data_IF_105996023428
#
_entry.id   IF_105996023428
#
_cell.length_a   1.000
_cell.length_b   1.000
_cell.length_c   1.000
_cell.angle_alpha   90.00
_cell.angle_beta   90.00
_cell.angle_gamma   90.00
#
_symmetry.space_group_name_H-M   'P 1'
#
loop_
_entity.id
_entity.type
_entity.pdbx_description
1 polymer ?
#
# COMPACT_ATOMS: atom_id res chain seq x y z
N UNK A 1 5.78 -0.72 2.43
CA UNK A 1 4.55 -0.33 2.33
C UNK A 1 3.20 -0.84 3.53
N UNK A 2 2.92 -1.80 3.03
CA UNK A 2 1.72 -2.16 3.46
C UNK A 2 1.90 -2.77 5.17
N UNK A 3 2.79 -2.75 5.34
CA UNK A 3 3.31 -3.86 7.01
C UNK A 3 3.22 -2.09 7.78
N UNK A 4 3.83 -1.52 6.85
CA UNK A 4 4.09 -0.12 7.47
C UNK A 4 2.81 0.92 7.93
N UNK A 5 1.89 0.74 7.01
CA UNK A 5 0.60 1.15 7.06
C UNK A 5 -0.01 0.75 8.11
N UNK A 6 0.03 -1.10 8.42
CA UNK A 6 -1.11 -1.24 9.20
C UNK A 6 -0.31 -1.48 10.70
N UNK A 7 1.02 -1.27 10.70
CA UNK A 7 1.27 -1.11 12.53
C UNK A 7 2.42 -1.94 12.33
N UNK A 8 3.03 -2.94 11.60
CA UNK A 8 3.31 -3.95 11.94
C UNK A 8 4.93 -3.67 11.22
N UNK A 9 6.17 -3.78 11.97
CA UNK A 9 7.35 -2.93 12.20
C UNK A 9 7.98 -3.88 11.30
N UNK A 10 7.38 -4.73 11.27
CA UNK A 10 8.36 -6.09 10.21
C UNK A 10 7.89 -7.65 9.64
N UNK A 11 8.38 -8.08 8.78
CA UNK A 11 7.40 -9.41 8.27
C UNK A 11 8.68 -10.51 8.17
N UNK A 12 8.22 -11.58 8.17
CA UNK A 12 9.22 -12.49 7.70
C UNK A 12 8.74 -12.89 6.12
N UNK A 13 10.00 -13.15 5.09
CA UNK A 13 9.37 -13.48 3.68
C UNK A 13 10.33 -14.35 3.41
N UNK A 14 10.18 -15.22 2.18
CA UNK A 14 11.02 -16.47 1.48
C UNK A 14 11.75 -15.63 0.59
N UNK A 15 11.38 -14.63 0.07
CA UNK A 15 11.90 -13.74 -1.56
C UNK A 15 12.74 -13.03 -0.96
N UNK A 16 14.05 -13.13 -1.49
CA UNK A 16 15.33 -12.74 -1.29
C UNK A 16 16.30 -14.04 -0.60
N UNK A 17 15.97 -15.00 0.20
CA UNK A 17 16.88 -15.74 0.61
C UNK A 17 17.72 -16.62 -0.11
N UNK A 18 18.72 -16.53 0.41
CA UNK A 18 20.37 -16.95 -0.61
C UNK A 18 20.88 -15.88 -1.68
N UNK A 19 20.43 -14.77 -1.63
CA UNK A 19 20.70 -13.77 -2.76
C UNK A 19 21.26 -12.26 -1.82
N UNK A 20 22.21 -11.53 -2.32
CA UNK A 20 22.49 -10.13 -2.13
C UNK A 20 21.78 -9.70 -1.00
N UNK A 21 20.18 -9.58 -1.34
CA UNK A 21 19.37 -9.30 -0.55
C UNK A 21 19.36 -9.44 0.83
N UNK A 22 19.47 -10.82 1.34
CA UNK A 22 19.57 -11.21 2.69
C UNK A 22 20.37 -10.71 3.24
N UNK A 23 21.79 -10.38 2.50
CA UNK A 23 22.63 -9.67 3.45
C UNK A 23 23.15 -8.97 4.73
N UNK A 24 22.79 -8.80 5.88
CA UNK A 24 22.85 -8.34 6.76
C UNK A 24 21.26 -8.43 7.70
N UNK A 25 20.53 -8.68 6.98
CA UNK A 25 19.13 -9.67 7.74
C UNK A 25 18.93 -10.74 8.58
N UNK A 26 18.48 -10.34 9.73
CA UNK A 26 17.61 -11.81 10.28
C UNK A 26 17.30 -12.74 9.39
N UNK A 27 17.56 -13.70 9.90
CA UNK A 27 17.14 -15.45 8.96
C UNK A 27 16.39 -15.92 10.20
N UNK A 28 15.36 -16.60 10.25
CA UNK A 28 14.96 -17.63 10.58
C UNK A 28 13.81 -18.24 10.00
N UNK A 29 14.20 -19.64 10.79
CA UNK A 29 13.48 -20.99 10.20
C UNK A 29 12.13 -20.74 10.39
N UNK A 30 11.54 -21.46 9.81
CA UNK A 30 9.83 -21.64 9.72
C UNK A 30 9.82 -23.12 9.29
N UNK A 31 9.19 -24.40 9.70
CA UNK A 31 9.18 -25.71 9.11
C UNK A 31 10.10 -25.82 7.71
N UNK A 32 11.35 -25.67 8.20
CA UNK A 32 12.46 -26.18 7.64
C UNK A 32 12.36 -25.73 6.40
N UNK A 33 12.29 -24.38 5.86
CA UNK A 33 12.13 -23.44 5.21
C UNK A 33 12.56 -22.21 6.03
N UNK A 34 13.92 -21.57 5.57
CA UNK A 34 14.40 -19.95 5.89
C UNK A 34 13.40 -18.85 5.30
N UNK A 35 13.76 -17.74 5.91
CA UNK A 35 12.96 -16.50 5.89
C UNK A 35 13.53 -15.65 6.07
N UNK A 36 13.86 -14.34 5.38
CA UNK A 36 14.57 -13.00 6.07
C UNK A 36 13.58 -12.28 6.80
N UNK A 37 13.61 -11.12 7.45
CA UNK A 37 13.27 -10.30 7.99
C UNK A 37 13.23 -8.73 7.86
N UNK A 38 11.70 -8.50 6.75
CA UNK A 38 11.44 -6.87 5.97
C UNK A 38 11.38 -6.13 7.04
N UNK A 39 11.85 -5.26 7.25
CA UNK A 39 11.04 -3.69 7.84
C UNK A 39 9.74 -3.20 7.21
N UNK A 40 9.14 -2.98 7.55
CA UNK A 40 7.42 -1.75 7.43
C UNK A 40 8.44 -0.83 6.96
N UNK A 41 7.58 -0.40 5.54
CA UNK A 41 7.94 1.00 5.06
C UNK A 41 7.16 2.16 5.66
N UNK A 42 7.60 2.81 6.13
CA UNK A 42 6.64 4.79 6.81
C UNK A 42 7.62 5.33 5.98
N UNK A 43 6.68 6.78 5.72
CA UNK A 43 6.82 8.07 5.13
C UNK A 43 6.27 8.84 5.72
N UNK A 44 7.25 10.15 5.79
CA UNK A 44 6.07 11.47 6.58
C UNK A 44 5.57 11.97 5.50
N UNK A 45 5.68 12.06 4.55
CA UNK A 45 4.45 12.05 2.71
C UNK A 45 4.48 11.31 2.25
N UNK A 46 3.66 10.69 2.21
CA UNK A 46 2.86 10.27 0.97
C UNK A 46 1.90 11.01 -0.74
N UNK A 47 2.60 10.52 -2.01
CA UNK A 47 2.01 11.44 -2.43
C UNK A 47 1.25 10.02 -3.43
N UNK A 48 -0.27 10.03 -4.12
CA UNK A 48 -1.00 8.91 -4.78
C UNK A 48 -1.86 9.89 -5.69
N UNK A 49 -2.32 9.19 -6.54
CA UNK A 49 -3.30 9.11 -7.74
C UNK A 49 -4.23 8.60 -8.01
N UNK A 50 -5.01 9.20 -7.32
CA UNK A 50 -6.45 8.70 -7.92
C UNK A 50 -7.54 8.87 -9.10
N UNK A 51 -8.31 8.38 -9.34
CA UNK A 51 -9.41 8.83 -10.63
C UNK A 51 -10.12 9.73 -10.07
N UNK A 52 -11.07 9.46 -8.82
CA UNK A 52 -11.71 9.84 -7.97
C UNK A 52 -11.86 10.55 -6.72
N UNK A 53 -12.21 11.37 -6.17
CA UNK A 53 -12.41 11.46 -4.43
C UNK A 53 -13.72 11.77 -4.28
N UNK A 54 -13.91 12.20 -2.74
CA UNK A 54 -15.24 13.02 -2.65
C UNK A 54 -14.84 13.68 -1.55
N UNK A 55 -15.01 14.67 -0.64
CA UNK A 55 -14.66 15.50 0.35
C UNK A 55 -14.21 14.91 1.74
N UNK A 56 -15.02 13.92 1.85
CA UNK A 56 -13.99 13.14 3.01
C UNK A 56 -12.84 12.14 2.76
N UNK A 57 -12.32 12.49 1.85
CA UNK A 57 -10.69 11.62 1.21
C UNK A 57 -11.26 9.84 0.80
N UNK A 58 -12.25 9.41 0.40
CA UNK A 58 -12.61 8.49 -0.37
C UNK A 58 -11.95 8.46 -1.56
N UNK A 59 -11.15 7.20 -1.99
CA UNK A 59 -11.03 7.07 -3.87
C UNK A 59 -10.61 6.42 -3.85
N UNK A 60 -11.61 6.06 -5.45
CA UNK A 60 -11.71 5.40 -6.82
C UNK A 60 -10.13 5.27 -7.70
N UNK A 61 -9.90 3.80 -7.52
CA UNK A 61 -8.54 4.09 -8.38
C UNK A 61 -9.21 3.19 -9.66
N UNK A 62 -8.36 3.59 -11.33
CA UNK A 62 -9.10 3.11 -12.00
C UNK A 62 -8.12 2.12 -12.88
N UNK A 63 -8.52 0.64 -13.21
CA UNK A 63 -7.63 -0.17 -13.26
C UNK A 63 -6.29 -0.54 -12.93
N UNK A 64 -5.55 -0.75 -13.75
CA UNK A 64 -4.30 -0.77 -13.35
C UNK A 64 -3.12 0.39 -12.61
N UNK A 65 -3.81 1.75 -12.77
CA UNK A 65 -3.25 2.70 -12.15
C UNK A 65 -3.19 2.76 -10.48
N UNK A 66 -3.85 1.78 -9.50
CA UNK A 66 -4.30 1.39 -8.61
C UNK A 66 -3.09 0.86 -7.87
N UNK A 67 -2.49 0.08 -8.32
CA UNK A 67 -0.81 -0.45 -8.05
C UNK A 67 -0.67 0.06 -6.87
N UNK A 68 0.85 0.79 -6.36
CA UNK A 68 1.14 1.42 -4.99
C UNK A 68 0.34 2.08 -4.02
N UNK A 69 -0.84 2.99 -4.99
CA UNK A 69 -1.33 4.01 -4.51
C UNK A 69 -1.97 3.89 -3.10
N UNK A 70 -2.53 2.80 -3.05
CA UNK A 70 -3.29 2.48 -1.78
C UNK A 70 -2.20 2.07 -0.62
N UNK A 71 -1.34 1.29 -0.56
CA UNK A 71 -0.48 0.71 0.36
C UNK A 71 0.65 2.37 0.43
N UNK A 72 0.46 3.06 -0.19
CA UNK A 72 1.38 4.19 -0.45
C UNK A 72 0.43 5.41 0.53
N UNK A 73 -0.48 5.07 0.53
CA UNK A 73 -1.44 6.43 1.04
C UNK A 73 -1.68 5.98 2.79
N UNK A 74 -1.51 4.07 2.80
CA UNK A 74 -1.55 3.91 3.86
C UNK A 74 -0.25 3.83 5.12
N UNK A 75 0.59 4.32 4.60
CA UNK A 75 2.11 3.98 4.91
C UNK A 75 2.45 5.50 5.43
N UNK A 76 2.01 6.50 4.73
CA UNK A 76 2.48 7.56 5.06
C UNK A 76 1.74 8.21 6.18
N UNK A 77 2.54 9.37 6.83
CA UNK A 77 2.18 10.24 8.13
C UNK A 77 0.90 11.27 7.69
N UNK A 78 1.40 11.83 6.51
CA UNK A 78 0.43 12.94 5.73
C UNK A 78 0.69 12.44 4.27
N UNK A 79 -0.92 12.49 3.91
CA UNK A 79 -1.40 11.82 2.39
C UNK A 79 -2.14 12.77 1.28
N UNK A 80 -1.45 13.07 0.19
CA UNK A 80 -1.73 13.90 -0.59
C UNK A 80 -2.16 13.17 -2.07
N UNK A 81 -3.17 13.36 -2.32
CA UNK A 81 -4.17 12.71 -3.02
C UNK A 81 -4.52 13.53 -4.55
N UNK A 82 -3.65 13.79 -5.61
CA UNK A 82 -4.21 14.46 -6.86
C UNK A 82 -5.10 13.16 -7.52
N UNK A 83 -5.91 14.11 -7.89
CA UNK A 83 -7.18 13.29 -8.69
C UNK A 83 -8.11 13.63 -9.83
N UNK A 84 -8.30 12.99 -10.71
CA UNK A 84 -8.89 13.66 -11.97
C UNK A 84 -10.17 14.30 -11.52
N UNK A 85 -10.85 13.60 -11.02
CA UNK A 85 -12.18 14.31 -10.61
C UNK A 85 -12.90 14.13 -8.84
N UNK A 86 -13.29 15.26 -8.76
CA UNK A 86 -13.84 15.54 -7.30
C UNK A 86 -15.23 15.67 -7.67
N UNK A 87 -16.19 14.20 -6.76
CA UNK A 87 -17.43 14.01 -6.36
C UNK A 87 -18.30 13.95 -5.10
N UNK A 88 -19.89 14.49 -5.65
CA UNK A 88 -20.09 14.39 -4.33
C UNK A 88 -20.85 13.69 -3.51
N UNK A 89 -20.61 13.09 -2.36
CA UNK A 89 -21.39 12.32 -1.55
C UNK A 89 -23.04 12.27 -2.26
N UNK A 90 -23.79 11.13 -2.32
CA UNK A 90 -23.12 10.08 -2.32
C UNK A 90 -22.88 8.68 -3.82
N UNK A 91 -22.47 9.71 -4.82
CA UNK A 91 -21.63 9.46 -6.24
C UNK A 91 -20.61 8.02 -5.22
N UNK A 92 -20.15 8.03 -4.13
CA UNK A 92 -19.15 6.94 -3.97
C UNK A 92 -20.05 5.87 -3.48
N UNK A 93 -21.32 5.05 -3.20
CA UNK A 93 -22.13 4.82 -2.33
C UNK A 93 -22.12 3.82 -3.16
N UNK A 94 -21.47 2.47 -2.87
CA UNK A 94 -21.24 0.75 -2.76
C UNK A 94 -21.46 0.66 -4.51
N UNK A 95 -20.62 0.45 -5.38
CA UNK A 95 -20.55 -0.47 -6.13
C UNK A 95 -21.25 -0.68 -7.53
N UNK A 96 -21.77 0.58 -7.70
CA UNK A 96 -22.30 0.77 -8.75
C UNK A 96 -21.71 1.59 -10.13
N UNK A 97 -19.92 1.54 -10.15
CA UNK A 97 -19.80 1.76 -11.69
C UNK A 97 -20.30 1.01 -12.46
N UNK A 98 -21.45 1.39 -13.16
CA UNK A 98 -21.60 1.08 -15.08
C UNK A 98 -21.10 0.61 -16.06
N UNK A 99 -19.57 0.23 -15.65
CA UNK A 99 -18.42 0.09 -16.43
C UNK A 99 -18.14 -1.67 -16.34
N UNK A 100 -19.10 -2.47 -15.69
CA UNK A 100 -18.52 -4.02 -15.64
C UNK A 100 -19.40 -4.83 -16.20
#
# INVERSE_FOLDING_TARGET
MRAGGCGIPGFYTKTGVGTVIADGKESKEFDGQDYILERGIVADLSIVKAWKADDTGNLVFRKTARNFNPPAAMCGKVCVAEVEEIVPEPDFAFGFDGDN
#
